data_IF_513214774893
#
_entry.id   IF_513214774893
#
_cell.length_a   1.000
_cell.length_b   1.000
_cell.length_c   1.000
_cell.angle_alpha   90.00
_cell.angle_beta   90.00
_cell.angle_gamma   90.00
#
_symmetry.space_group_name_H-M   'P 1'
#
loop_
_entity.id
_entity.type
_entity.pdbx_description
1 polymer ?
#
# COMPACT_ATOMS: atom_id res chain seq x y z
N UNK A 1 12.64 2.67 -8.91
CA UNK A 1 12.11 2.72 -7.56
C UNK A 1 11.86 3.60 -6.54
N UNK A 2 10.94 3.42 -6.04
CA UNK A 2 10.19 4.92 -5.18
C UNK A 2 10.56 4.02 -3.27
N UNK A 3 11.07 5.05 -2.92
CA UNK A 3 11.00 4.35 -1.56
C UNK A 3 10.13 5.15 -0.89
N UNK A 4 9.23 3.63 0.31
CA UNK A 4 7.94 4.43 0.73
C UNK A 4 8.20 3.56 2.45
N UNK A 5 7.41 4.74 3.21
CA UNK A 5 8.18 4.58 4.78
C UNK A 5 6.70 3.86 5.24
N UNK A 6 6.58 3.19 5.83
CA UNK A 6 5.32 2.96 7.22
C UNK A 6 5.48 3.79 8.04
N UNK A 7 4.77 4.94 8.31
CA UNK A 7 4.95 6.09 9.31
C UNK A 7 4.70 5.07 10.65
N UNK A 8 4.12 4.14 10.82
CA UNK A 8 3.73 3.42 11.80
C UNK A 8 4.83 2.39 12.77
N UNK A 9 5.55 1.96 11.79
CA UNK A 9 6.72 0.94 12.28
C UNK A 9 7.94 1.21 12.08
N UNK A 10 7.95 2.76 11.04
CA UNK A 10 9.36 2.95 10.75
C UNK A 10 10.31 1.82 9.37
N UNK A 11 9.26 1.11 9.04
CA UNK A 11 10.05 0.42 8.14
C UNK A 11 9.85 0.63 6.55
N UNK A 12 10.95 0.58 6.20
CA UNK A 12 10.99 1.04 4.24
C UNK A 12 10.82 0.00 3.34
N UNK A 13 10.31 0.15 2.34
CA UNK A 13 10.25 -0.87 1.15
C UNK A 13 10.45 0.05 -0.38
N UNK A 14 11.14 -0.29 -1.06
CA UNK A 14 11.02 0.13 -2.65
C UNK A 14 10.24 -0.27 -3.45
N UNK A 15 9.50 0.49 -3.69
CA UNK A 15 7.88 0.32 -4.79
C UNK A 15 8.11 1.06 -6.72
N UNK A 16 7.65 -0.13 -7.54
CA UNK A 16 7.87 0.35 -8.72
C UNK A 16 6.71 1.64 -8.64
N UNK A 17 6.68 2.19 -9.80
CA UNK A 17 5.39 3.68 -10.00
C UNK A 17 4.28 2.72 -9.76
N UNK A 18 4.11 1.73 -10.37
CA UNK A 18 2.59 0.94 -10.33
C UNK A 18 2.37 0.35 -8.95
N UNK A 19 3.06 0.03 -8.48
CA UNK A 19 2.48 -0.28 -6.80
C UNK A 19 2.75 0.87 -6.13
N UNK A 20 3.35 1.92 -6.11
CA UNK A 20 3.46 3.30 -5.50
C UNK A 20 1.93 4.14 -5.58
N UNK A 21 1.76 4.16 -7.08
CA UNK A 21 0.13 4.47 -7.38
C UNK A 21 -1.24 3.82 -6.56
N UNK A 22 -0.70 2.47 -6.68
CA UNK A 22 -1.68 1.67 -5.31
C UNK A 22 -1.75 1.86 -4.41
N UNK A 23 -0.62 2.01 -3.53
CA UNK A 23 -0.52 2.03 -2.22
C UNK A 23 -1.20 3.78 -1.89
N UNK A 24 -0.60 4.78 -2.75
CA UNK A 24 -1.21 5.98 -2.67
C UNK A 24 -3.32 6.15 -2.94
N UNK A 25 -3.17 5.02 -3.88
CA UNK A 25 -5.27 4.84 -4.09
C UNK A 25 -5.74 4.47 -2.41
N UNK A 26 -4.76 3.30 -2.07
CA UNK A 26 -5.51 2.38 -0.54
C UNK A 26 -5.13 3.79 0.43
N UNK A 27 -4.41 4.61 0.62
CA UNK A 27 -4.25 5.65 1.41
C UNK A 27 -5.37 6.63 1.33
N UNK A 28 -5.62 7.11 0.14
CA UNK A 28 -6.95 7.81 -0.26
C UNK A 28 -8.25 7.28 -0.08
N UNK A 29 -8.19 5.87 -0.60
CA UNK A 29 -9.46 5.03 0.34
C UNK A 29 -9.75 4.99 1.82
N UNK A 30 -9.10 4.78 2.76
CA UNK A 30 -8.99 5.19 3.92
C UNK A 30 -9.34 6.09 4.06
N UNK A 31 -8.84 7.51 4.11
CA UNK A 31 -9.22 8.96 4.18
C UNK A 31 -11.13 8.99 3.51
N UNK A 32 -10.75 8.69 2.73
CA UNK A 32 -12.33 8.82 2.06
C UNK A 32 -13.10 7.47 3.40
N UNK A 33 -12.90 6.69 3.78
CA UNK A 33 -13.45 5.70 4.50
C UNK A 33 -14.67 5.00 3.52
N UNK A 34 -14.24 4.74 2.41
CA UNK A 34 -14.14 3.50 1.66
C UNK A 34 -13.69 2.43 1.94
N UNK A 35 -14.06 1.76 3.07
CA UNK A 35 -13.36 0.93 3.30
C UNK A 35 -13.52 -0.78 2.01
N UNK A 36 -14.81 -1.13 1.30
CA UNK A 36 -14.80 -1.61 0.30
C UNK A 36 -13.91 -2.07 -0.54
N UNK A 37 -13.76 -0.67 -1.24
CA UNK A 37 -12.80 -0.47 -2.38
C UNK A 37 -11.52 -0.31 -1.88
N UNK A 38 -10.74 0.04 -0.29
CA UNK A 38 -9.39 -0.30 -0.41
C UNK A 38 -9.33 -1.81 0.21
N UNK A 39 -10.00 -2.59 0.91
CA UNK A 39 -9.90 -3.56 0.77
C UNK A 39 -9.43 -4.38 -0.55
N UNK A 40 -10.14 -4.36 -1.56
CA UNK A 40 -10.06 -4.91 -3.43
C UNK A 40 -8.94 -4.12 -3.15
N UNK A 41 -8.58 -3.06 -3.40
CA UNK A 41 -6.94 -2.40 -3.34
C UNK A 41 -5.77 -3.35 -2.28
N UNK A 42 -5.74 -3.52 -1.82
CA UNK A 42 -4.79 -3.91 -0.39
C UNK A 42 -5.18 -5.25 -1.00
N UNK A 43 -5.90 -6.05 -1.38
CA UNK A 43 -5.50 -7.33 -2.20
C UNK A 43 -4.81 -7.51 -3.18
N UNK A 44 -5.00 -6.60 -4.39
CA UNK A 44 -4.24 -6.47 -5.43
C UNK A 44 -2.84 -6.07 -5.26
N UNK A 45 -2.82 -5.16 -3.95
CA UNK A 45 -1.40 -4.52 -3.59
C UNK A 45 -0.59 -6.22 -3.10
N UNK A 46 -0.96 -6.91 -2.38
CA UNK A 46 -0.55 -7.89 -1.80
C UNK A 46 -0.20 -9.02 -2.42
N UNK A 47 -1.23 -9.23 -3.50
CA UNK A 47 -0.94 -10.31 -4.96
C UNK A 47 0.42 -9.59 -5.79
N UNK A 48 0.34 -8.26 -5.65
CA UNK A 48 1.22 -7.84 -7.00
C UNK A 48 2.91 -7.66 -6.22
N UNK A 49 2.62 -7.67 -4.67
CA UNK A 49 4.01 -7.15 -3.90
C UNK A 49 3.33 -7.82 -2.60
N UNK A 50 3.65 -9.19 -2.26
CA UNK A 50 3.51 -9.77 -0.90
C UNK A 50 4.52 -8.54 0.26
N UNK A 51 5.81 -8.48 -0.09
CA UNK A 51 6.80 -8.04 0.80
C UNK A 51 6.31 -6.69 1.21
N UNK A 52 6.35 -5.69 -0.01
CA UNK A 52 5.85 -4.46 0.40
C UNK A 52 4.35 -4.49 1.36
N UNK A 53 3.22 -5.48 0.88
CA UNK A 53 2.41 -5.73 1.59
C UNK A 53 2.58 -5.89 3.06
N UNK A 54 3.39 -6.74 3.86
CA UNK A 54 3.73 -6.80 4.60
C UNK A 54 4.22 -6.02 5.73
N UNK A 55 4.98 -5.02 4.55
CA UNK A 55 5.98 -3.77 5.62
C UNK A 55 4.89 -2.82 5.83
N UNK A 56 4.07 -2.23 4.52
CA UNK A 56 3.30 -1.10 4.72
C UNK A 56 1.67 -1.23 5.12
N UNK A 57 1.45 -2.48 4.85
CA UNK A 57 0.22 -2.66 4.91
C UNK A 57 -0.73 -3.62 6.68
N UNK A 58 0.21 -4.33 6.69
CA UNK A 58 0.27 -5.20 7.92
C UNK A 58 0.64 -4.94 8.81
#
# INVERSE_FOLDING_TARGET
MIKTTNPFSGQSIDLTENEHKLYNSIKELEEQEKYELMQKSIDKFSRLNPKAHRVLVD
#
